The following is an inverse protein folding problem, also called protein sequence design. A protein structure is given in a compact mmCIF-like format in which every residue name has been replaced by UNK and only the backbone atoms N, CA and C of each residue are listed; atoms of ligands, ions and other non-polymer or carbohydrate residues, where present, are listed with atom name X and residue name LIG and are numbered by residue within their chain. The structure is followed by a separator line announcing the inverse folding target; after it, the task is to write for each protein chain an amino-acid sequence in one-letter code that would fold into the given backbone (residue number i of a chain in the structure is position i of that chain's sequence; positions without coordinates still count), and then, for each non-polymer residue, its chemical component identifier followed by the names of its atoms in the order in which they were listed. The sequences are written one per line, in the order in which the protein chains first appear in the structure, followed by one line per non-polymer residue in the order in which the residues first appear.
data_IF_842057213233
#
_entry.id   IF_842057213233
#
_cell.length_a   1.000
_cell.length_b   1.000
_cell.length_c   1.000
_cell.angle_alpha   90.00
_cell.angle_beta   90.00
_cell.angle_gamma   90.00
#
_symmetry.space_group_name_H-M   'P 1'
#
loop_
_entity.id
_entity.type
_entity.pdbx_description
1 polymer ?
#
# COMPACT_ATOMS: atom_id res chain seq x y z
N UNK A 1 2.82 11.12 15.81
CA UNK A 1 2.08 10.58 14.98
C UNK A 1 1.93 9.26 14.54
N UNK A 2 1.10 8.52 14.91
CA UNK A 2 0.81 7.18 13.80
C UNK A 2 0.73 7.18 12.71
N UNK A 3 1.56 6.68 11.60
CA UNK A 3 1.43 6.74 10.73
C UNK A 3 0.28 5.91 10.52
N UNK A 4 -0.52 6.49 8.73
CA UNK A 4 -2.08 5.38 8.10
C UNK A 4 -1.55 4.73 8.47
N UNK A 5 -0.30 3.86 7.71
CA UNK A 5 -0.30 2.12 7.78
C UNK A 5 -0.06 1.51 8.85
N UNK A 6 -0.59 2.19 9.95
CA UNK A 6 -0.64 1.54 11.39
C UNK A 6 -1.86 1.40 12.02
N UNK A 7 -2.50 2.24 11.56
CA UNK A 7 -4.15 2.41 11.74
C UNK A 7 -4.80 1.68 11.39
N UNK A 8 -6.01 0.81 12.81
CA UNK A 8 -6.61 -0.75 12.47
C UNK A 8 -7.81 -0.45 11.22
N UNK A 9 -8.36 1.03 11.25
CA UNK A 9 -9.24 1.17 10.50
C UNK A 9 -8.59 2.69 9.64
N UNK A 10 -8.36 2.71 8.77
CA UNK A 10 -7.89 3.94 7.55
C UNK A 10 -9.83 4.48 7.03
N UNK A 11 -8.99 5.52 7.04
CA UNK A 11 -10.31 6.76 6.32
C UNK A 11 -9.96 6.62 4.81
N UNK A 12 -10.59 7.74 4.33
CA UNK A 12 -10.39 8.14 3.21
C UNK A 12 -8.86 8.78 2.53
N UNK A 13 -8.33 9.57 3.79
CA UNK A 13 -7.23 10.57 3.88
C UNK A 13 -6.37 9.54 4.05
N UNK A 14 -6.21 8.42 4.83
CA UNK A 14 -4.99 7.50 5.06
C UNK A 14 -5.00 6.87 3.85
N UNK A 15 -6.06 6.55 3.06
CA UNK A 15 -6.04 5.51 1.49
C UNK A 15 -4.80 6.61 1.01
N UNK A 16 -5.43 7.88 0.68
CA UNK A 16 -4.84 8.87 -0.23
C UNK A 16 -3.66 8.75 0.02
N UNK A 17 -3.02 9.45 1.33
CA UNK A 17 -1.51 9.47 1.84
C UNK A 17 -1.10 8.06 1.48
N UNK A 18 -1.43 6.75 1.89
CA UNK A 18 -0.27 5.56 1.44
C UNK A 18 -0.41 5.79 0.12
N UNK A 19 -1.24 5.85 -0.97
CA UNK A 19 -1.32 6.28 -2.49
C UNK A 19 -0.02 6.99 -2.95
N UNK A 20 -0.35 8.20 -2.26
CA UNK A 20 0.93 8.93 -2.73
C UNK A 20 2.17 8.98 -2.64
N UNK A 21 3.17 7.79 -1.24
CA UNK A 21 3.28 7.48 -0.33
C UNK A 21 4.10 6.06 -2.07
N UNK A 22 2.87 5.44 -2.31
CA UNK A 22 3.13 4.53 -3.62
C UNK A 22 3.55 5.12 -4.86
N UNK A 23 3.19 6.24 -5.18
CA UNK A 23 3.58 6.71 -6.37
C UNK A 23 5.11 7.29 -6.21
N UNK A 24 5.34 8.12 -5.46
CA UNK A 24 7.05 8.14 -5.40
C UNK A 24 7.72 7.26 -4.93
N UNK A 25 7.32 5.97 -4.01
CA UNK A 25 8.07 4.82 -4.42
C UNK A 25 8.49 4.08 -5.56
N UNK A 26 7.56 4.58 -6.93
CA UNK A 26 7.34 4.01 -8.07
C UNK A 26 7.15 2.73 -8.29
N UNK A 27 7.60 2.43 -9.58
CA UNK A 27 7.26 0.67 -9.89
C UNK A 27 8.41 -0.69 -9.50
N UNK A 28 9.53 0.10 -8.83
CA UNK A 28 10.80 -0.63 -8.79
C UNK A 28 10.56 -1.37 -7.51
N UNK A 29 10.51 -2.93 -7.43
CA UNK A 29 10.36 -3.88 -6.38
C UNK A 29 10.99 -3.69 -5.56
N UNK A 30 12.66 -3.23 -5.56
CA UNK A 30 13.43 -3.49 -4.41
C UNK A 30 12.85 -1.48 -3.50
N UNK A 31 12.34 -1.01 -4.17
CA UNK A 31 11.66 0.23 -3.31
C UNK A 31 10.86 -0.16 -2.85
N UNK A 32 9.86 -0.88 -3.54
CA UNK A 32 8.51 -1.15 -2.45
C UNK A 32 9.14 -2.04 -1.58
N UNK A 33 9.74 -3.17 -1.31
CA UNK A 33 9.96 -3.66 0.01
C UNK A 33 10.67 -2.81 0.65
N UNK A 34 11.61 -1.70 0.43
CA UNK A 34 11.71 -0.80 1.66
C UNK A 34 10.99 -0.15 1.76
N UNK A 35 10.18 0.43 1.24
CA UNK A 35 8.76 1.15 1.84
C UNK A 35 8.49 0.68 2.48
N UNK A 36 7.81 -1.14 2.22
CA UNK A 36 7.34 -1.64 3.21
C UNK A 36 7.69 -2.03 4.52
N UNK A 37 8.96 -2.46 4.23
CA UNK A 37 9.60 -2.47 6.02
C UNK A 37 10.14 -1.44 6.77
N UNK A 38 10.05 0.10 6.19
CA UNK A 38 10.23 1.24 6.54
C UNK A 38 8.70 1.08 7.30
N UNK A 39 7.48 0.98 6.63
CA UNK A 39 6.28 1.53 7.15
C UNK A 39 5.63 0.23 7.92
N UNK A 40 6.48 -0.92 8.40
CA UNK A 40 5.89 -1.87 8.95
C UNK A 40 4.64 -2.67 9.12
N UNK A 41 4.05 -2.22 7.06
CA UNK A 41 3.73 -3.54 6.32
C UNK A 41 3.97 -5.10 6.38
N UNK A 42 3.48 -5.18 7.90
CA UNK A 42 3.79 -7.00 7.89
C UNK A 42 3.06 -7.90 6.63
N UNK A 43 3.55 -8.67 5.93
CA UNK A 43 3.55 -9.22 4.91
C UNK A 43 1.71 -9.88 4.43
N UNK A 44 0.97 -9.09 4.89
CA UNK A 44 -0.06 -8.89 4.42
C UNK A 44 -0.72 -9.23 2.67
N UNK A 45 0.44 -8.72 2.23
CA UNK A 45 0.74 -9.54 0.78
C UNK A 45 1.49 -8.30 0.05
N UNK A 46 3.13 -8.56 0.07
CA UNK A 46 3.80 -7.41 -0.84
C UNK A 46 3.99 -8.27 -2.34
N UNK A 47 3.55 -8.09 -2.99
CA UNK A 47 3.80 -8.77 -4.31
C UNK A 47 4.78 -7.72 -5.51
N UNK A 48 5.90 -8.07 -5.31
CA UNK A 48 6.58 -7.32 -6.23
C UNK A 48 7.32 -7.75 -7.35
N UNK A 49 7.40 -7.60 -8.31
CA UNK A 49 7.64 -8.46 -9.64
C UNK A 49 8.21 -6.86 -11.21
N UNK A 50 8.65 -7.86 -11.78
CA UNK A 50 9.02 -6.82 -12.97
C UNK A 50 7.30 -6.33 -14.14
N UNK A 51 6.95 -7.28 -13.33
CA UNK A 51 4.94 -7.76 -14.52
C UNK A 51 3.81 -6.55 -13.42
N UNK A 52 4.01 -7.31 -12.29
CA UNK A 52 2.66 -6.90 -11.42
C UNK A 52 3.36 -6.62 -10.30
N UNK A 53 3.29 -5.33 -9.42
CA UNK A 53 3.41 -5.39 -7.93
C UNK A 53 1.90 -5.11 -7.47
N UNK A 54 1.63 -5.76 -5.84
CA UNK A 54 0.74 -5.47 -5.14
C UNK A 54 1.00 -4.95 -4.07
N UNK A 55 0.27 -4.46 -3.10
CA UNK A 55 0.43 -3.95 -1.45
C UNK A 55 -1.04 -4.21 -0.92
N UNK A 56 -1.02 -5.42 0.23
CA UNK A 56 -1.88 -5.26 0.99
C UNK A 56 -2.18 -4.11 2.11
N UNK A 57 -2.85 -3.60 2.96
CA UNK A 57 -2.48 -2.73 3.73
C UNK A 57 -3.34 -4.06 5.06
N UNK A 58 -2.64 -3.93 6.50
CA UNK A 58 -2.91 -5.00 7.54
C UNK A 58 -4.21 -4.47 8.53
N UNK A 59 -4.98 -2.69 8.39
CA UNK A 59 -6.15 -2.71 8.93
C UNK A 59 -7.24 -3.08 7.68
N UNK A 60 -8.54 -2.68 7.83
CA UNK A 60 -9.89 -2.39 7.49
C UNK A 60 -10.24 -0.98 7.36
N UNK A 61 -11.31 -0.35 5.95
CA UNK A 61 -11.96 0.75 5.94
C UNK A 61 -13.01 0.66 6.78
N UNK A 62 -13.56 1.44 7.38
CA UNK A 62 -15.15 1.72 8.45
C UNK A 62 -15.99 0.57 7.82
N UNK A 63 -15.82 0.15 6.86
CA UNK A 63 -17.13 -0.54 5.86
C UNK A 63 -16.86 -2.60 6.32
N UNK A 64 -15.35 -2.52 6.91
CA UNK A 64 -14.71 -3.68 6.85
C UNK A 64 -14.18 -4.20 5.89
N UNK A 65 -14.16 -3.55 4.88
CA UNK A 65 -13.60 -4.08 3.56
C UNK A 65 -11.74 -3.35 4.04
N UNK A 66 -11.06 -4.69 3.40
CA UNK A 66 -9.35 -4.55 3.39
C UNK A 66 -8.95 -3.52 2.49
N UNK A 67 -7.95 -3.02 2.25
CA UNK A 67 -7.46 -1.94 1.42
C UNK A 67 -6.42 -2.75 0.69
N UNK A 68 -6.32 -2.84 -0.49
CA UNK A 68 -5.59 -3.21 -1.59
C UNK A 68 -4.79 -2.16 -2.44
N UNK A 69 -3.54 -2.07 -3.26
CA UNK A 69 -3.42 -1.05 -3.79
C UNK A 69 -2.46 -2.20 -5.36
N UNK A 70 -2.72 -2.28 -6.15
CA UNK A 70 -1.78 -2.35 -7.36
C UNK A 70 -1.04 -1.82 -8.62
N UNK A 71 -0.03 -2.03 -8.87
CA UNK A 71 0.64 -1.06 -9.85
C UNK A 71 0.33 -1.65 -11.28
N UNK A 72 -0.48 -0.80 -12.19
CA UNK A 72 -0.83 -1.70 -13.06
C UNK A 72 -0.95 -0.11 -14.46
N UNK A 73 0.00 -0.92 -15.60
CA UNK A 73 0.54 0.01 -16.55
C UNK A 73 1.53 0.87 -16.05
N UNK A 74 2.32 0.47 -14.96
CA UNK A 74 3.39 1.88 -14.47
C UNK A 74 2.60 2.53 -13.53
N UNK A 75 1.33 2.42 -12.86
CA UNK A 75 0.53 3.57 -12.71
C UNK A 75 0.17 2.67 -11.33
N UNK A 76 0.23 3.41 -9.50
CA UNK A 76 -0.26 2.92 -8.76
C UNK A 76 -1.61 3.57 -8.55
N UNK A 77 -2.70 2.22 -8.46
CA UNK A 77 -3.98 2.52 -8.19
C UNK A 77 -4.86 1.40 -6.91
N UNK A 78 -5.68 1.95 -6.38
CA UNK A 78 -6.22 1.08 -5.11
C UNK A 78 -7.13 0.32 -6.09
N UNK A 79 -7.26 -0.79 -5.44
CA UNK A 79 -7.90 -2.16 -6.28
C UNK A 79 -9.15 -2.45 -5.05
N UNK A 80 -9.04 -2.22 -3.98
CA UNK A 80 -10.16 -2.56 -3.20
C UNK A 80 -10.09 -1.73 -1.65
#
# INVERSE_FOLDING_TARGET
MSHPTQHTVYSAADIAAVLDELRECGPDPLALRRWAARREVRTALVRASRLVSSVRLPGKTPGGGWVEFSLIGGAWSRTR
#
